data_IF_799155935653
#
_entry.id   IF_799155935653
#
_cell.length_a   1.000
_cell.length_b   1.000
_cell.length_c   1.000
_cell.angle_alpha   90.00
_cell.angle_beta   90.00
_cell.angle_gamma   90.00
#
_symmetry.space_group_name_H-M   'P 1'
#
loop_
_entity.id
_entity.type
_entity.pdbx_description
1 polymer ?
#
# COMPACT_ATOMS: atom_id res chain seq x y z
N UNK A 1 57.05 8.18 2.28
CA UNK A 1 56.70 9.55 1.07
C UNK A 1 55.26 9.56 1.40
N UNK A 2 55.75 10.87 2.20
CA UNK A 2 54.10 11.45 2.45
C UNK A 2 53.07 12.04 1.00
N UNK A 3 52.25 11.53 1.08
CA UNK A 3 51.39 12.06 0.14
C UNK A 3 50.48 13.28 0.89
N UNK A 4 51.23 14.46 -0.57
CA UNK A 4 50.18 15.61 0.24
C UNK A 4 49.10 15.79 -0.63
N UNK A 5 47.91 15.40 0.26
CA UNK A 5 46.88 15.71 -0.44
C UNK A 5 46.47 16.86 -1.07
N UNK A 6 46.11 17.39 -2.28
CA UNK A 6 45.72 18.27 -3.03
C UNK A 6 44.72 19.14 -2.18
N UNK A 7 44.91 20.46 -1.49
CA UNK A 7 43.86 20.89 -1.00
C UNK A 7 42.56 21.20 -1.95
N UNK A 8 42.81 21.34 -3.23
CA UNK A 8 41.74 22.24 -3.70
C UNK A 8 40.68 20.33 -4.67
N UNK A 9 41.68 19.44 -4.35
CA UNK A 9 40.66 17.71 -4.66
C UNK A 9 39.67 17.60 -2.95
N UNK A 10 40.02 17.92 -1.85
CA UNK A 10 39.74 18.08 -0.62
C UNK A 10 38.53 18.55 -0.81
N UNK A 11 38.01 20.10 -1.41
CA UNK A 11 37.35 20.68 -1.58
C UNK A 11 36.42 20.76 -2.26
N UNK A 12 36.46 20.02 -3.51
CA UNK A 12 35.87 19.45 -4.78
C UNK A 12 34.87 18.53 -4.16
N UNK A 13 35.95 17.21 -3.37
CA UNK A 13 35.05 16.11 -2.67
C UNK A 13 34.38 16.55 -1.31
N UNK A 14 34.82 17.28 -0.47
CA UNK A 14 33.83 17.42 0.33
C UNK A 14 32.19 18.60 -0.43
N UNK A 15 32.47 19.76 -1.51
CA UNK A 15 31.16 20.15 -2.04
C UNK A 15 30.66 18.89 -3.06
N UNK A 16 31.42 18.06 -3.43
CA UNK A 16 30.43 17.12 -3.83
C UNK A 16 29.34 16.48 -3.20
N UNK A 17 30.36 15.85 -1.86
CA UNK A 17 29.21 15.29 -0.47
C UNK A 17 28.11 15.93 0.01
N UNK A 18 28.43 17.69 0.17
CA UNK A 18 27.28 18.70 0.16
C UNK A 18 26.55 18.82 -0.22
N UNK A 19 26.90 18.45 -1.85
CA UNK A 19 25.11 18.88 -3.23
C UNK A 19 24.47 17.90 -2.86
N UNK A 20 25.73 16.39 -3.27
CA UNK A 20 24.78 15.12 -2.92
C UNK A 20 23.73 14.78 -1.51
N UNK A 21 24.76 15.62 -0.34
CA UNK A 21 23.57 15.04 0.37
C UNK A 21 22.27 16.07 0.93
N UNK A 22 22.52 17.32 -0.14
CA UNK A 22 21.44 18.45 0.04
C UNK A 22 20.01 17.98 -0.98
N UNK A 23 20.79 17.15 -1.94
CA UNK A 23 19.99 16.82 -2.68
C UNK A 23 18.65 15.38 -2.55
N UNK A 24 19.85 14.57 -1.61
CA UNK A 24 18.86 13.91 -1.03
C UNK A 24 18.18 14.14 0.23
N UNK A 25 18.33 15.00 1.13
CA UNK A 25 17.86 15.52 2.03
C UNK A 25 16.81 16.06 0.98
N UNK A 26 16.53 17.14 -0.03
CA UNK A 26 15.85 17.64 -0.66
C UNK A 26 14.29 16.26 -1.06
N UNK A 27 15.05 15.08 -1.23
CA UNK A 27 13.80 14.26 -2.21
C UNK A 27 13.27 13.29 -0.97
N UNK A 28 13.81 13.44 0.16
CA UNK A 28 13.68 12.88 0.99
C UNK A 28 12.43 13.60 2.10
N UNK A 29 12.29 14.77 1.62
CA UNK A 29 11.54 15.83 2.32
C UNK A 29 10.16 16.38 1.27
N UNK A 30 9.58 15.69 0.30
CA UNK A 30 9.07 15.99 -0.35
C UNK A 30 8.22 16.84 0.30
N UNK A 31 7.91 18.12 0.08
CA UNK A 31 6.75 19.18 0.33
C UNK A 31 5.28 18.79 -0.94
N UNK A 32 3.95 19.28 -0.21
CA UNK A 32 2.98 18.51 -1.31
C UNK A 32 2.90 19.74 -2.64
N UNK A 33 3.77 20.38 -2.73
CA UNK A 33 3.98 21.50 -3.67
C UNK A 33 5.34 20.91 -4.90
N UNK A 34 5.98 20.19 -4.01
CA UNK A 34 6.91 19.24 -4.61
C UNK A 34 6.22 18.40 -5.52
N UNK A 35 5.41 17.71 -4.89
CA UNK A 35 5.06 16.25 -5.47
C UNK A 35 4.20 16.61 -6.37
N UNK A 36 3.17 17.73 -6.39
CA UNK A 36 2.36 18.57 -7.29
C UNK A 36 2.75 19.31 -8.17
N UNK A 37 4.46 19.66 -8.61
CA UNK A 37 4.97 20.39 -9.27
C UNK A 37 5.51 19.29 -10.32
N UNK A 38 4.92 19.88 -11.91
CA UNK A 38 5.62 19.49 -13.12
C UNK A 38 6.97 19.57 -13.10
N UNK A 39 7.48 18.24 -13.07
CA UNK A 39 9.03 17.89 -13.06
C UNK A 39 9.13 17.44 -14.42
N UNK A 40 10.59 17.35 -15.04
CA UNK A 40 11.08 16.81 -16.10
C UNK A 40 10.86 15.11 -15.98
N UNK A 41 11.23 14.14 -14.73
CA UNK A 41 11.66 12.90 -14.43
C UNK A 41 10.27 12.77 -14.43
N UNK A 42 10.24 11.59 -14.97
CA UNK A 42 8.78 10.44 -15.11
C UNK A 42 8.53 10.15 -13.60
N UNK A 43 7.15 9.72 -13.52
CA UNK A 43 6.81 9.16 -12.10
C UNK A 43 7.56 8.23 -11.68
N UNK A 44 7.79 7.14 -12.61
CA UNK A 44 8.51 5.69 -12.21
C UNK A 44 10.14 6.41 -11.42
N UNK A 45 10.79 7.20 -12.45
CA UNK A 45 12.43 7.99 -12.34
C UNK A 45 11.83 8.42 -10.31
N UNK A 46 10.94 9.52 -10.42
CA UNK A 46 11.00 9.78 -9.14
C UNK A 46 10.56 8.79 -8.24
N UNK A 47 9.83 7.89 -8.35
CA UNK A 47 9.49 6.60 -7.11
C UNK A 47 10.95 6.30 -6.95
N UNK A 48 11.57 5.89 -8.33
CA UNK A 48 13.22 4.98 -7.92
C UNK A 48 14.09 5.68 -6.73
N UNK A 49 14.20 7.03 -7.35
CA UNK A 49 14.86 7.71 -6.30
C UNK A 49 14.66 8.21 -5.25
N UNK A 50 13.07 8.24 -4.81
CA UNK A 50 12.37 8.10 -3.59
C UNK A 50 12.66 6.66 -3.07
N UNK A 51 12.83 5.69 -3.62
CA UNK A 51 13.02 4.49 -3.12
C UNK A 51 14.16 4.24 -2.64
N UNK A 52 14.76 4.46 -3.18
CA UNK A 52 16.88 4.30 -3.12
C UNK A 52 17.27 4.93 -1.87
N UNK A 53 16.71 6.49 -1.81
CA UNK A 53 17.20 7.23 -1.33
C UNK A 53 16.58 7.42 0.18
N UNK A 54 15.43 7.76 0.65
CA UNK A 54 14.71 7.62 2.03
C UNK A 54 14.47 6.87 2.50
N UNK A 55 14.52 5.22 2.33
CA UNK A 55 14.37 4.43 3.31
C UNK A 55 15.30 4.56 4.00
N UNK A 56 15.30 4.14 5.30
CA UNK A 56 16.73 3.73 6.33
C UNK A 56 17.22 2.43 5.38
N UNK A 57 16.77 1.53 4.87
CA UNK A 57 17.43 0.24 4.12
C UNK A 57 16.67 0.16 2.95
N UNK A 58 17.19 -0.15 1.58
CA UNK A 58 16.72 0.05 0.00
C UNK A 58 15.46 -1.30 0.42
N UNK A 59 14.11 -0.93 -0.06
CA UNK A 59 13.44 -1.67 0.23
C UNK A 59 13.57 -2.48 -1.26
N UNK A 60 13.09 -3.85 -0.69
CA UNK A 60 13.09 -5.22 -2.07
C UNK A 60 12.00 -4.97 -3.09
N UNK A 61 11.01 -4.41 -2.99
CA UNK A 61 10.06 -3.54 -3.98
C UNK A 61 10.43 -2.95 -5.30
N UNK A 62 12.42 -2.67 -5.31
CA UNK A 62 13.37 -2.45 -6.39
C UNK A 62 14.57 -2.75 -6.41
N UNK A 63 14.79 -4.36 -5.47
CA UNK A 63 15.72 -5.03 -5.40
C UNK A 63 15.77 -6.32 -6.02
N UNK A 64 14.67 -7.15 -5.56
CA UNK A 64 13.74 -7.74 -5.80
C UNK A 64 12.88 -8.14 -6.47
N UNK A 65 12.04 -7.10 -6.98
CA UNK A 65 10.79 -6.69 -7.56
C UNK A 65 11.14 -5.53 -7.96
N UNK A 66 10.27 -5.55 -9.45
CA UNK A 66 10.75 -4.23 -10.37
C UNK A 66 8.91 -3.58 -9.94
N UNK A 67 8.49 -3.03 -9.21
CA UNK A 67 7.31 -2.49 -8.74
C UNK A 67 7.50 -0.92 -9.14
N UNK A 68 8.37 -0.41 -9.04
CA UNK A 68 8.50 1.08 -9.59
C UNK A 68 7.56 0.64 -10.70
N UNK A 69 7.62 0.10 -11.93
CA UNK A 69 6.66 0.08 -12.83
C UNK A 69 5.45 0.07 -12.21
N UNK A 70 4.84 -0.80 -11.67
CA UNK A 70 3.24 -0.79 -11.03
C UNK A 70 2.56 0.49 -10.20
N UNK A 71 4.15 0.60 -9.74
CA UNK A 71 3.87 2.17 -8.88
C UNK A 71 4.38 3.36 -9.53
N UNK A 72 5.32 3.63 -10.10
CA UNK A 72 5.61 4.60 -10.90
C UNK A 72 4.50 4.70 -12.04
N UNK A 73 3.83 4.31 -12.86
CA UNK A 73 2.96 4.45 -13.47
C UNK A 73 1.36 4.34 -13.22
N UNK A 74 1.26 3.80 -12.06
CA UNK A 74 0.17 3.85 -11.53
C UNK A 74 -0.58 4.85 -10.31
N UNK A 75 0.36 4.31 -9.16
CA UNK A 75 0.21 5.09 -7.98
C UNK A 75 0.54 6.57 -8.34
N UNK A 76 1.91 6.78 -8.90
CA UNK A 76 2.24 8.78 -8.42
C UNK A 76 1.49 9.18 -9.17
N UNK A 77 0.91 8.77 -10.83
CA UNK A 77 0.32 9.75 -11.16
C UNK A 77 -0.87 10.07 -10.39
N UNK A 78 -1.79 9.16 -10.08
CA UNK A 78 -3.05 9.17 -9.15
C UNK A 78 -2.49 9.97 -7.66
N UNK A 79 -1.72 10.09 -7.20
CA UNK A 79 -1.45 10.74 -5.95
C UNK A 79 -0.89 11.95 -6.06
N UNK A 80 -0.44 12.38 -7.77
CA UNK A 80 -0.14 13.67 -7.72
C UNK A 80 -1.74 14.30 -8.25
N UNK A 81 -2.80 13.51 -8.15
CA UNK A 81 -3.75 14.65 -9.05
C UNK A 81 -4.74 15.37 -8.15
N UNK A 82 -4.46 16.62 -8.70
CA UNK A 82 -5.04 17.60 -7.39
C UNK A 82 -6.14 17.88 -7.25
N UNK A 83 -6.94 16.93 -7.79
CA UNK A 83 -8.17 16.87 -7.41
C UNK A 83 -8.74 15.89 -5.70
N UNK A 84 -7.84 15.30 -6.42
CA UNK A 84 -7.74 14.24 -5.61
C UNK A 84 -7.25 14.97 -4.02
N UNK A 85 -6.30 15.85 -3.99
CA UNK A 85 -5.87 16.26 -2.57
C UNK A 85 -6.63 17.46 -2.34
N UNK A 86 -7.20 18.38 -3.29
CA UNK A 86 -7.98 19.33 -2.68
C UNK A 86 -9.38 18.83 -2.41
N UNK A 87 -9.70 17.75 -2.21
CA UNK A 87 -10.88 16.97 -2.13
C UNK A 87 -11.05 16.50 -0.32
N UNK A 88 -9.89 16.66 0.44
CA UNK A 88 -10.16 16.17 1.78
C UNK A 88 -8.44 15.51 1.35
N UNK A 89 -7.86 15.28 0.85
CA UNK A 89 -6.45 14.41 0.82
C UNK A 89 -6.22 13.07 0.86
N UNK A 90 -5.32 12.35 1.00
CA UNK A 90 -5.47 10.94 0.26
C UNK A 90 -5.34 10.54 1.46
N UNK A 91 -6.27 8.99 1.64
CA UNK A 91 -6.50 8.06 3.04
C UNK A 91 -5.98 6.73 2.05
N UNK A 92 -4.36 6.20 2.93
CA UNK A 92 -3.81 5.21 2.32
C UNK A 92 -3.57 3.93 3.24
N UNK A 93 -3.54 2.90 3.05
CA UNK A 93 -3.62 1.96 3.54
C UNK A 93 -2.58 0.82 2.98
N UNK A 94 -1.25 0.00 3.73
CA UNK A 94 -0.69 -0.88 3.44
C UNK A 94 -0.69 -1.72 4.66
N UNK A 95 -1.01 -2.98 4.15
CA UNK A 95 -0.74 -4.33 5.38
C UNK A 95 0.66 -4.44 5.04
N UNK A 96 0.97 -4.60 5.77
CA UNK A 96 2.69 -5.12 6.01
C UNK A 96 3.54 -4.05 6.36
N UNK A 97 3.95 -4.00 7.88
CA UNK A 97 5.07 -2.89 7.79
C UNK A 97 6.58 -3.54 7.70
N UNK A 98 6.85 -5.02 7.80
CA UNK A 98 7.76 -5.29 7.02
C UNK A 98 8.48 -5.42 8.74
N UNK A 99 7.89 -6.55 9.43
CA UNK A 99 8.41 -6.86 10.55
C UNK A 99 9.39 -7.84 10.82
N UNK A 100 9.36 -8.97 10.13
CA UNK A 100 9.44 -10.35 9.73
C UNK A 100 11.07 -10.40 8.57
N UNK A 101 11.01 -9.10 7.88
CA UNK A 101 12.35 -8.72 7.12
C UNK A 101 13.20 -8.91 7.92
N UNK A 102 14.38 -9.19 7.84
CA UNK A 102 15.91 -9.37 7.67
C UNK A 102 16.09 -7.63 7.87
N UNK A 103 15.72 -6.76 6.83
CA UNK A 103 16.52 -5.37 6.82
C UNK A 103 15.12 -4.37 8.17
N UNK A 104 14.56 -4.80 9.00
CA UNK A 104 12.91 -4.78 9.56
C UNK A 104 12.74 -3.91 8.63
N UNK A 105 11.41 -2.99 9.74
CA UNK A 105 10.31 -2.62 9.85
C UNK A 105 10.84 -1.08 9.01
N UNK A 106 9.72 -0.57 8.47
CA UNK A 106 9.38 0.63 8.14
C UNK A 106 10.26 1.16 6.27
N UNK A 107 10.91 0.44 6.06
CA UNK A 107 11.56 0.95 4.40
C UNK A 107 10.12 1.42 3.46
N UNK A 108 9.01 0.84 3.35
CA UNK A 108 7.87 1.16 2.92
C UNK A 108 7.43 2.10 3.03
N UNK A 109 6.82 2.21 3.95
CA UNK A 109 6.32 3.27 4.97
C UNK A 109 7.06 4.87 5.19
N UNK A 110 8.38 4.65 4.80
CA UNK A 110 9.37 5.80 4.82
C UNK A 110 8.95 6.51 3.39
N UNK A 111 8.79 5.63 2.21
CA UNK A 111 8.50 5.58 0.74
C UNK A 111 7.35 6.52 0.88
N UNK A 112 6.13 6.21 1.15
CA UNK A 112 4.96 6.39 1.31
C UNK A 112 4.64 7.80 1.96
N UNK A 113 5.62 7.92 3.45
CA UNK A 113 5.38 9.38 3.57
C UNK A 113 6.17 10.33 2.75
N UNK A 114 6.33 10.14 1.75
CA UNK A 114 7.67 11.04 0.94
C UNK A 114 6.25 11.61 -0.19
N UNK A 115 5.64 10.42 -0.42
CA UNK A 115 4.12 10.62 -1.08
C UNK A 115 2.78 11.32 -1.09
N UNK A 116 2.61 11.17 0.43
CA UNK A 116 1.52 11.01 1.57
C UNK A 116 2.37 12.67 2.26
N UNK A 117 2.45 13.77 1.83
CA UNK A 117 2.81 15.23 2.25
C UNK A 117 1.80 16.11 1.94
N UNK A 118 0.78 16.03 1.24
CA UNK A 118 -0.57 17.47 1.28
C UNK A 118 -1.06 17.28 3.14
N UNK A 119 -1.74 18.24 3.00
CA UNK A 119 -2.56 18.59 4.23
C UNK A 119 -4.03 17.53 4.07
N UNK A 120 -4.40 16.96 5.11
CA UNK A 120 -5.36 15.62 5.17
C UNK A 120 -4.88 14.41 4.24
N UNK A 121 -3.71 14.35 4.22
CA UNK A 121 -3.01 12.80 4.10
C UNK A 121 -2.90 12.35 5.33
N UNK A 122 -3.35 10.81 5.04
CA UNK A 122 -3.14 10.12 6.21
C UNK A 122 -2.59 8.72 5.51
N UNK A 123 -1.25 8.18 5.99
CA UNK A 123 -0.83 7.18 6.59
C UNK A 123 -1.54 6.00 7.29
N UNK A 124 -1.70 4.62 6.74
CA UNK A 124 -2.00 3.80 7.67
C UNK A 124 -1.07 2.36 7.60
N UNK A 125 -0.63 2.03 8.48
CA UNK A 125 0.12 0.46 8.27
C UNK A 125 -0.62 -0.55 9.53
N UNK A 126 -1.00 -1.53 8.21
CA UNK A 126 -1.36 -2.96 9.45
C UNK A 126 -0.43 -3.91 9.02
N UNK A 127 -0.47 -4.28 10.61
CA UNK A 127 0.44 -5.13 10.89
C UNK A 127 0.49 -6.52 12.04
N UNK A 128 0.85 -7.69 11.55
CA UNK A 128 0.65 -8.52 12.37
C UNK A 128 1.34 -8.37 13.78
N UNK A 129 2.72 -8.15 14.15
CA UNK A 129 3.46 -8.26 14.90
C UNK A 129 3.54 -6.86 15.99
N UNK A 130 2.49 -7.19 17.08
CA UNK A 130 2.40 -5.98 17.66
C UNK A 130 3.20 -5.34 18.48
N UNK A 131 4.54 -6.36 19.22
CA UNK A 131 5.73 -5.67 19.72
C UNK A 131 6.34 -5.23 18.77
N UNK A 132 6.60 -5.58 17.15
CA UNK A 132 7.76 -4.91 16.33
C UNK A 132 6.54 -3.42 16.13
N UNK A 133 5.39 -3.25 15.85
CA UNK A 133 5.09 -1.81 15.81
C UNK A 133 5.14 -1.26 17.16
N UNK A 134 4.79 -1.31 18.35
CA UNK A 134 5.11 -0.81 19.58
C UNK A 134 6.80 -0.39 19.76
N UNK A 135 7.95 -1.27 19.68
CA UNK A 135 9.12 -0.90 19.54
C UNK A 135 9.63 -0.17 18.11
N UNK A 136 9.15 -0.34 17.08
CA UNK A 136 9.30 0.92 16.27
C UNK A 136 8.64 2.12 16.39
N UNK A 137 7.63 2.44 16.62
CA UNK A 137 7.18 3.65 17.60
C UNK A 137 7.65 4.06 18.78
N UNK A 138 8.49 3.53 19.63
CA UNK A 138 9.44 3.91 20.63
C UNK A 138 10.62 4.93 19.87
N UNK A 139 11.16 4.00 18.98
CA UNK A 139 11.88 4.34 18.13
C UNK A 139 11.70 5.50 17.40
N UNK A 140 10.57 6.55 17.04
CA UNK A 140 9.98 7.03 15.83
C UNK A 140 9.92 6.62 14.70
N UNK A 141 9.99 5.76 14.50
CA UNK A 141 10.24 5.52 12.75
C UNK A 141 8.74 5.11 12.30
N UNK A 142 7.62 5.62 13.18
CA UNK A 142 6.27 5.37 13.15
C UNK A 142 6.10 7.25 13.13
N UNK A 143 6.10 7.85 13.42
CA UNK A 143 6.34 9.22 13.17
C UNK A 143 5.52 9.84 12.36
N UNK A 144 3.95 10.42 12.60
CA UNK A 144 2.89 10.71 11.91
C UNK A 144 2.51 9.83 10.66
N UNK A 145 2.84 8.25 10.76
CA UNK A 145 1.90 6.95 10.52
C UNK A 145 0.72 6.15 11.93
N UNK A 146 -0.35 6.27 11.27
CA UNK A 146 -1.25 5.30 12.18
C UNK A 146 -1.32 3.98 11.89
N UNK A 147 -1.78 3.32 12.97
CA UNK A 147 -1.11 1.72 12.72
C UNK A 147 -2.75 0.94 13.35
N UNK A 148 -3.07 -0.10 12.71
CA UNK A 148 -3.65 -1.12 13.17
C UNK A 148 -3.01 -2.18 13.57
N UNK A 149 -3.47 -3.37 13.95
CA UNK A 149 -2.52 -4.39 15.11
C UNK A 149 -3.39 -5.54 14.88
N UNK A 150 -3.24 -6.85 13.95
CA UNK A 150 -3.78 -8.08 14.25
C UNK A 150 -3.97 -8.76 12.64
N UNK A 151 -3.98 -10.24 12.92
CA UNK A 151 -4.27 -11.08 11.68
C UNK A 151 -4.97 -10.44 10.56
N UNK A 152 -4.34 -10.11 9.08
CA UNK A 152 -5.25 -9.74 8.61
C UNK A 152 -6.15 -10.85 7.62
N UNK A 153 -5.71 -12.27 8.09
CA UNK A 153 -6.61 -13.82 7.38
C UNK A 153 -7.63 -13.69 9.03
N UNK A 154 -7.91 -12.76 9.92
CA UNK A 154 -9.03 -12.96 10.85
C UNK A 154 -10.35 -11.74 10.21
N UNK A 155 -11.29 -12.34 10.22
CA UNK A 155 -12.57 -11.45 10.02
C UNK A 155 -12.75 -10.72 11.64
N UNK A 156 -12.61 -10.89 12.61
CA UNK A 156 -12.83 -10.02 13.91
C UNK A 156 -11.83 -8.83 13.73
N UNK A 157 -10.43 -8.98 13.92
CA UNK A 157 -9.19 -8.12 13.57
C UNK A 157 -9.71 -7.20 11.97
N UNK A 158 -10.18 -7.76 10.74
CA UNK A 158 -10.78 -6.52 10.31
C UNK A 158 -11.84 -6.09 10.45
N UNK A 159 -12.49 -6.23 11.27
CA UNK A 159 -13.61 -5.19 11.57
C UNK A 159 -13.18 -4.16 12.35
N UNK A 160 -12.16 -4.83 13.45
CA UNK A 160 -11.76 -3.77 14.54
C UNK A 160 -10.89 -2.63 13.85
N UNK A 161 -9.95 -3.37 12.19
CA UNK A 161 -9.49 -2.31 11.47
C UNK A 161 -10.44 -1.19 11.11
N UNK A 162 -11.68 -1.42 10.55
CA UNK A 162 -12.53 -1.20 9.67
C UNK A 162 -13.36 0.40 10.98
N UNK A 163 -13.52 -0.26 11.88
CA UNK A 163 -14.36 0.36 13.24
C UNK A 163 -12.53 1.36 13.78
N UNK A 164 -11.67 1.27 13.63
CA UNK A 164 -10.71 2.17 13.98
C UNK A 164 -10.35 3.24 12.79
N UNK A 165 -10.46 2.86 11.59
CA UNK A 165 -10.22 3.65 10.12
C UNK A 165 -11.83 4.24 9.98
N UNK A 166 -12.61 4.49 10.44
CA UNK A 166 -13.64 5.30 10.33
C UNK A 166 -15.03 4.17 9.44
N UNK A 167 -14.88 2.69 10.04
CA UNK A 167 -16.04 1.92 9.68
C UNK A 167 -15.99 1.36 7.96
N UNK A 168 -17.21 1.17 7.04
CA UNK A 168 -16.88 0.68 5.87
C UNK A 168 -17.14 1.97 4.80
N UNK A 169 -16.89 3.06 5.60
CA UNK A 169 -16.99 4.52 4.83
C UNK A 169 -15.81 5.41 5.02
N UNK A 170 -14.60 4.19 5.65
CA UNK A 170 -12.96 4.52 5.57
C UNK A 170 -11.99 5.57 4.25
N UNK A 171 -12.99 5.39 3.64
CA UNK A 171 -12.86 6.00 2.25
C UNK A 171 -11.39 6.35 1.63
N UNK A 172 -10.83 5.05 2.22
CA UNK A 172 -9.02 4.35 1.24
C UNK A 172 -9.60 5.06 0.29
N UNK A 173 -8.25 5.83 -0.48
CA UNK A 173 -8.15 5.85 -1.81
C UNK A 173 -6.83 4.92 -2.32
N UNK A 174 -6.45 4.56 -1.50
CA UNK A 174 -5.13 2.92 -1.68
C UNK A 174 -5.01 2.60 -0.60
N UNK A 175 -5.30 1.19 -0.82
CA UNK A 175 -4.87 0.12 -0.32
C UNK A 175 -3.66 -0.64 -0.30
N UNK A 176 -2.85 -1.23 -0.37
CA UNK A 176 -1.47 -2.08 -0.92
C UNK A 176 -1.72 -3.34 0.18
N UNK A 177 -1.97 -4.17 -0.15
CA UNK A 177 -1.98 -5.58 0.25
C UNK A 177 -0.15 -6.36 0.02
N UNK A 178 0.63 -6.19 1.54
CA UNK A 178 1.74 -6.68 1.06
C UNK A 178 2.38 -7.07 2.71
N UNK A 179 1.04 -7.97 3.02
CA UNK A 179 0.97 -8.69 4.52
C UNK A 179 1.66 -10.76 4.19
N UNK A 180 0.90 -11.26 4.88
CA UNK A 180 1.37 -12.35 5.63
C UNK A 180 1.44 -13.25 3.89
N UNK A 181 0.97 -12.63 2.77
CA UNK A 181 0.88 -13.64 1.45
C UNK A 181 0.19 -15.02 1.19
N UNK A 182 -0.47 -15.61 2.84
CA UNK A 182 -1.33 -16.45 2.80
C UNK A 182 -2.85 -16.57 1.80
N UNK A 183 -3.10 -17.17 1.22
CA UNK A 183 -4.31 -17.29 0.47
C UNK A 183 -6.02 -16.92 0.99
N UNK A 184 -6.14 -17.25 2.34
CA UNK A 184 -6.98 -16.74 2.86
C UNK A 184 -6.72 -15.79 3.61
N UNK A 185 -5.59 -15.21 3.97
CA UNK A 185 -5.26 -13.29 4.38
C UNK A 185 -5.62 -12.49 3.02
N UNK A 186 -4.97 -13.05 2.58
CA UNK A 186 -4.77 -11.62 0.46
C UNK A 186 -6.98 -11.77 0.62
N UNK A 187 -7.47 -13.04 0.57
CA UNK A 187 -8.96 -12.90 0.43
C UNK A 187 -9.56 -12.39 1.41
N UNK A 188 -9.46 -12.79 2.77
CA UNK A 188 -10.18 -11.84 3.97
C UNK A 188 -10.22 -10.16 3.79
N UNK A 189 -9.02 -9.93 4.00
CA UNK A 189 -8.50 -8.70 3.67
C UNK A 189 -9.21 -7.98 2.15
N UNK A 190 -9.22 -8.41 1.68
CA UNK A 190 -9.84 -7.97 -0.06
C UNK A 190 -10.93 -7.71 0.01
N UNK A 191 -11.86 -8.97 0.83
CA UNK A 191 -13.63 -9.15 1.20
C UNK A 191 -14.20 -7.87 2.12
N UNK A 192 -13.37 -7.93 3.10
CA UNK A 192 -13.59 -7.09 4.26
C UNK A 192 -13.26 -5.32 4.01
N UNK A 193 -11.88 -4.82 3.09
CA UNK A 193 -11.51 -3.48 2.63
C UNK A 193 -12.33 -2.77 1.36
N UNK A 194 -12.72 -3.74 0.64
CA UNK A 194 -12.59 -4.11 -0.62
C UNK A 194 -13.90 -2.66 -0.52
N UNK A 195 -15.27 -2.68 0.60
CA UNK A 195 -15.86 -2.06 0.10
C UNK A 195 -15.51 -0.26 1.39
N UNK A 196 -14.61 -0.72 1.38
CA UNK A 196 -13.94 1.11 2.27
C UNK A 196 -13.18 1.74 1.63
N UNK A 197 -12.76 1.02 -0.07
CA UNK A 197 -11.80 1.88 -1.00
C UNK A 197 -13.21 2.60 -1.38
N UNK A 198 -12.97 4.43 -1.75
CA UNK A 198 -13.36 4.86 -2.55
C UNK A 198 -13.68 4.47 -4.20
N UNK A 199 -14.97 4.92 -4.28
CA UNK A 199 -14.67 4.87 -5.72
C UNK A 199 -13.81 5.31 -6.53
N UNK A 200 -13.01 4.75 -7.42
CA UNK A 200 -12.11 4.86 -8.18
C UNK A 200 -10.55 5.21 -7.55
N UNK A 201 -10.61 4.53 -6.13
CA UNK A 201 -9.32 4.34 -5.56
C UNK A 201 -8.75 2.76 -6.25
N UNK A 202 -7.39 2.54 -5.62
CA UNK A 202 -6.98 1.48 -6.09
C UNK A 202 -6.38 0.82 -5.03
N UNK A 203 -6.73 -0.77 -5.24
CA UNK A 203 -6.12 -1.88 -4.52
C UNK A 203 -4.61 -2.78 -4.95
N UNK A 204 -4.19 -2.66 -4.78
CA UNK A 204 -2.67 -3.49 -4.79
C UNK A 204 -2.64 -4.82 -4.50
N UNK A 205 -2.13 -6.04 -4.84
CA UNK A 205 -2.02 -7.15 -4.09
C UNK A 205 -0.50 -6.78 -4.84
N UNK A 206 0.69 -7.16 -3.56
CA UNK A 206 1.56 -8.19 -3.92
C UNK A 206 2.22 -8.84 -3.95
N UNK A 207 3.14 -9.75 -4.41
CA UNK A 207 3.72 -10.77 -4.44
C UNK A 207 2.75 -12.19 -5.14
N UNK A 208 2.60 -11.69 -5.61
CA UNK A 208 1.17 -12.74 -6.57
C UNK A 208 1.86 -13.80 -7.11
N UNK A 209 3.47 -14.47 -7.53
CA UNK A 209 4.14 -15.08 -7.80
C UNK A 209 3.98 -16.17 -6.91
N UNK A 210 4.07 -16.47 -5.58
CA UNK A 210 3.79 -17.07 -4.64
C UNK A 210 2.38 -17.57 -4.18
N UNK A 211 1.42 -17.08 -5.15
CA UNK A 211 -0.24 -17.81 -4.95
C UNK A 211 -0.06 -18.81 -4.79
N UNK A 212 0.29 -19.99 -5.54
CA UNK A 212 0.75 -21.35 -5.93
C UNK A 212 1.57 -22.04 -4.86
N UNK A 213 2.56 -21.42 -4.13
CA UNK A 213 3.54 -22.44 -3.63
C UNK A 213 2.94 -22.87 -2.29
N UNK A 214 3.25 -23.81 -1.69
CA UNK A 214 2.43 -24.66 -0.74
C UNK A 214 2.65 -24.08 0.80
N UNK A 215 3.61 -23.52 0.65
CA UNK A 215 4.13 -22.82 1.91
C UNK A 215 2.79 -21.33 2.33
N UNK A 216 2.48 -20.93 1.65
CA UNK A 216 1.46 -19.60 1.14
C UNK A 216 0.04 -20.24 0.80
N UNK A 217 -0.21 -21.68 0.85
CA UNK A 217 -1.91 -22.28 0.88
C UNK A 217 -1.56 -23.48 1.53
N UNK A 218 -1.66 -23.41 3.16
CA UNK A 218 -1.62 -24.22 3.89
C UNK A 218 -2.30 -24.27 4.90
N UNK A 219 -3.40 -23.27 4.75
CA UNK A 219 -4.81 -23.79 5.73
C UNK A 219 -5.60 -24.67 4.68
N UNK A 220 -5.48 -25.36 4.32
CA UNK A 220 -6.29 -26.09 3.17
C UNK A 220 -7.40 -27.27 3.74
N UNK A 221 -7.37 -26.89 4.88
CA UNK A 221 -9.07 -27.42 5.04
C UNK A 221 -10.13 -26.20 4.91
N UNK A 222 -9.75 -25.08 3.99
CA UNK A 222 -11.27 -24.35 3.75
C UNK A 222 -10.93 -24.33 2.16
N UNK A 223 -10.56 -25.08 1.35
CA UNK A 223 -9.70 -24.83 0.13
C UNK A 223 -10.04 -23.46 -1.07
N UNK A 224 -9.07 -22.70 0.25
CA UNK A 224 -9.36 -21.00 -0.86
C UNK A 224 -8.45 -21.27 -2.17
N UNK A 225 -9.20 -21.57 -3.15
CA UNK A 225 -8.42 -21.09 -4.28
C UNK A 225 -7.58 -20.00 -4.52
N UNK A 226 -6.36 -19.84 -5.10
CA UNK A 226 -5.32 -18.98 -5.18
C UNK A 226 -6.18 -18.02 -5.84
N UNK A 227 -5.28 -16.55 -5.14
CA UNK A 227 -5.70 -15.68 -5.30
C UNK A 227 -5.76 -15.03 -7.39
N UNK A 228 -4.59 -15.58 -7.52
CA UNK A 228 -4.26 -15.14 -8.87
C UNK A 228 -5.47 -15.88 -9.98
N UNK A 229 -6.19 -16.90 -9.67
CA UNK A 229 -6.99 -17.61 -10.45
C UNK A 229 -7.90 -17.03 -10.52
N UNK A 230 -8.87 -16.70 -9.49
CA UNK A 230 -10.05 -15.25 -9.24
C UNK A 230 -9.51 -13.97 -10.04
N UNK A 231 -8.70 -13.26 -9.77
CA UNK A 231 -7.90 -12.67 -10.74
C UNK A 231 -8.30 -12.70 -12.26
N UNK A 232 -7.33 -13.73 -12.73
CA UNK A 232 -7.69 -14.25 -14.17
C UNK A 232 -8.96 -14.69 -14.17
N UNK A 233 -10.00 -15.24 -14.10
CA UNK A 233 -11.35 -15.04 -14.30
C UNK A 233 -11.77 -13.78 -14.32
N UNK A 234 -11.81 -12.72 -13.50
CA UNK A 234 -12.46 -11.76 -13.46
C UNK A 234 -11.81 -10.39 -15.06
N UNK A 235 -10.68 -10.89 -15.27
CA UNK A 235 -10.07 -10.41 -16.34
C UNK A 235 -10.73 -11.12 -17.59
N UNK A 236 -11.15 -12.75 -17.85
CA UNK A 236 -11.47 -13.29 -18.81
C UNK A 236 -13.07 -12.87 -18.86
N UNK A 237 -13.79 -12.92 -17.32
CA UNK A 237 -14.91 -12.52 -17.96
C UNK A 237 -15.19 -10.67 -18.24
N UNK A 238 -14.51 -9.92 -18.11
CA UNK A 238 -14.65 -8.66 -18.33
C UNK A 238 -14.26 -8.96 -19.93
N UNK A 239 -13.63 -9.81 -20.52
CA UNK A 239 -13.01 -9.45 -21.86
C UNK A 239 -14.21 -9.92 -23.08
N UNK A 240 -15.14 -11.00 -22.20
CA UNK A 240 -16.19 -11.38 -22.42
C UNK A 240 -17.50 -10.99 -22.83
N UNK A 241 -17.86 -10.07 -21.88
CA UNK A 241 -18.48 -9.47 -21.65
C UNK A 241 -19.77 -9.57 -20.32
N UNK A 242 -19.39 -11.33 -19.29
CA UNK A 242 -20.15 -11.92 -18.88
C UNK A 242 -19.80 -10.89 -17.32
N UNK A 243 -20.97 -9.97 -16.91
CA UNK A 243 -21.37 -9.27 -15.69
C UNK A 243 -21.57 -10.69 -14.21
N UNK A 244 -22.15 -11.82 -15.01
CA UNK A 244 -22.49 -13.20 -13.31
C UNK A 244 -21.15 -13.28 -12.81
N UNK A 245 -19.99 -13.54 -13.27
CA UNK A 245 -19.19 -13.81 -12.33
C UNK A 245 -19.16 -12.49 -11.35
N UNK A 246 -19.02 -11.58 -11.76
CA UNK A 246 -18.38 -10.11 -10.82
C UNK A 246 -19.80 -9.98 -10.10
N UNK A 247 -21.08 -10.70 -10.59
CA UNK A 247 -22.19 -10.62 -9.40
C UNK A 247 -22.16 -11.28 -7.95
N UNK A 248 -21.75 -12.64 -8.65
CA UNK A 248 -21.28 -13.60 -7.87
C UNK A 248 -20.13 -12.94 -6.53
N UNK A 249 -19.02 -12.18 -7.31
CA UNK A 249 -17.94 -11.70 -6.00
C UNK A 249 -18.68 -10.85 -5.37
N UNK A 250 -19.65 -10.21 -5.89
CA UNK A 250 -20.43 -8.79 -5.07
C UNK A 250 -21.31 -9.56 -4.16
N UNK A 251 -21.96 -10.90 -4.33
CA UNK A 251 -22.57 -11.67 -3.46
C UNK A 251 -21.76 -11.85 -2.37
N UNK A 252 -20.57 -12.60 -2.11
CA UNK A 252 -19.64 -13.02 -1.56
C UNK A 252 -18.88 -11.91 -0.44
N UNK A 253 -18.65 -10.81 -1.08
CA UNK A 253 -18.55 -9.77 -0.34
C UNK A 253 -19.80 -8.75 0.47
N UNK A 254 -21.33 -9.30 -0.07
CA UNK A 254 -21.91 -8.57 0.80
C UNK A 254 -22.15 -9.43 1.89
N UNK A 255 -22.10 -10.86 1.54
CA UNK A 255 -22.56 -11.98 3.09
C UNK A 255 -21.57 -12.25 3.57
N UNK A 256 -20.59 -12.02 3.46
CA UNK A 256 -18.99 -11.71 4.23
C UNK A 256 -19.77 -10.31 5.05
N UNK A 257 -19.83 -9.29 4.43
CA UNK A 257 -19.61 -8.26 5.50
C UNK A 257 -21.54 -8.62 6.35
N UNK A 258 -22.06 -8.95 6.07
CA UNK A 258 -23.68 -9.42 6.62
C UNK A 258 -23.02 -10.19 7.87
N UNK A 259 -22.18 -11.27 7.77
CA UNK A 259 -21.12 -12.27 8.76
C UNK A 259 -20.55 -11.44 9.67
N UNK A 260 -19.80 -10.26 9.26
CA UNK A 260 -19.35 -9.48 9.85
C UNK A 260 -20.13 -8.36 10.83
N UNK A 261 -20.94 -8.13 10.70
CA UNK A 261 -22.20 -7.06 11.17
C UNK A 261 -23.12 -7.84 11.89
N UNK A 262 -23.25 -9.32 11.93
CA UNK A 262 -24.35 -9.59 12.62
C UNK A 262 -23.77 -10.06 14.22
N UNK A 263 -22.90 -10.03 14.09
CA UNK A 263 -21.70 -9.86 15.64
C UNK A 263 -21.76 -8.81 16.47
N UNK A 264 -22.32 -8.08 15.82
CA UNK A 264 -23.08 -6.90 16.54
C UNK A 264 -24.06 -5.75 16.01
N UNK A 265 -25.36 -5.56 16.71
CA UNK A 265 -26.28 -5.00 16.28
C UNK A 265 -26.25 -3.14 15.95
N UNK A 266 -26.47 -3.58 14.76
CA UNK A 266 -26.76 -2.12 14.27
C UNK A 266 -27.06 -2.31 12.67
N UNK A 267 -28.46 -1.98 12.28
CA UNK A 267 -29.13 -1.66 10.90
C UNK A 267 -27.53 -1.42 10.49
N UNK A 268 -27.14 -1.76 9.07
CA UNK A 268 -26.09 -0.79 8.50
C UNK A 268 -27.26 -0.84 6.92
N UNK A 269 -27.58 1.01 6.60
CA UNK A 269 -28.36 0.80 5.38
C UNK A 269 -27.54 0.12 4.25
N UNK A 270 -27.76 -0.63 3.35
CA UNK A 270 -27.19 -0.83 2.50
C UNK A 270 -26.41 -0.24 1.55
N UNK A 271 -24.72 -0.47 1.36
CA UNK A 271 -23.75 0.44 0.69
C UNK A 271 -24.72 0.13 -1.19
N UNK A 272 -24.69 0.89 -1.90
CA UNK A 272 -24.98 0.53 -3.16
C UNK A 272 -23.52 0.41 -3.81
N UNK A 273 -22.75 -0.64 -3.96
CA UNK A 273 -21.67 -1.06 -4.70
C UNK A 273 -21.86 -0.56 -6.17
N UNK A 274 -21.59 0.04 -6.99
CA UNK A 274 -21.77 0.39 -8.26
C UNK A 274 -20.76 -0.21 -9.35
N UNK A 275 -20.81 -1.01 -9.98
CA UNK A 275 -20.04 -1.47 -10.85
C UNK A 275 -18.53 -0.64 -11.16
N UNK A 276 -18.66 0.39 -10.81
CA UNK A 276 -17.50 1.66 -11.29
C UNK A 276 -16.08 0.98 -10.42
N UNK A 277 -16.97 0.39 -8.80
CA UNK A 277 -15.66 0.04 -7.72
C UNK A 277 -14.38 -0.86 -8.39
N UNK A 278 -15.38 -1.92 -9.06
CA UNK A 278 -14.42 -3.19 -9.82
C UNK A 278 -13.23 -2.64 -10.79
N UNK A 279 -13.48 -1.21 -11.57
CA UNK A 279 -13.45 -1.03 -12.84
C UNK A 279 -11.81 -0.56 -12.43
N UNK A 280 -11.23 0.03 -11.26
CA UNK A 280 -10.19 0.47 -10.78
C UNK A 280 -8.85 -0.59 -10.96
N UNK A 281 -9.24 -1.97 -10.52
CA UNK A 281 -8.40 -3.12 -10.40
C UNK A 281 -7.39 -3.25 -11.97
N UNK A 282 -8.50 -2.57 -12.99
CA UNK A 282 -8.38 -3.60 -14.22
C UNK A 282 -8.26 -2.45 -15.27
N UNK A 283 -8.32 -1.39 -15.02
CA UNK A 283 -8.64 -0.49 -15.97
C UNK A 283 -6.97 0.00 -16.37
N UNK A 284 -6.56 -0.63 -17.55
CA UNK A 284 -6.27 -0.65 -18.83
C UNK A 284 -6.17 -1.37 -19.62
#
# INVERSE_FOLDING_TARGET
>A
MKLKLNRNLAFWLLFLVTVVDAQKAKICDLSCSDLLAVTEKSDRETFLEVARNCPPVVTDKITDHDYESMYGDLLIPYLRDSNLKKKGGVKFLEIGLGCDMVYGPGSSSSIWKQFLSCPGDELWMGEFNKTCVDDSRRKGQLDGIKTVVGDQGDPATLKQWLEVTGGIRSNFVIIIDDGGHQQHQIFESLLALWPALKPGGLYFIEDLQVSRWAFYNTRSAENYEPIIDHIKQWIENKLEGKPEYLNNWHSKIQDHHHSMSASGSRKISRPILSSENMTSILQR
#
